data_IF_269836611554
#
_entry.id   IF_269836611554
#
_cell.length_a   1.000
_cell.length_b   1.000
_cell.length_c   1.000
_cell.angle_alpha   90.00
_cell.angle_beta   90.00
_cell.angle_gamma   90.00
#
_symmetry.space_group_name_H-M   'P 1'
#
loop_
_entity.id
_entity.type
_entity.pdbx_description
1 polymer ?
#
# COMPACT_ATOMS: atom_id res chain seq x y z
N UNK A 1 -24.40 -4.92 10.92
CA UNK A 1 -24.59 -5.84 11.63
C UNK A 1 -22.93 -5.19 12.55
N UNK A 2 -23.12 -5.02 13.82
CA UNK A 2 -21.97 -5.27 14.91
C UNK A 2 -21.40 -6.28 14.65
N UNK A 3 -19.58 -5.71 14.50
CA UNK A 3 -19.06 -7.01 14.69
C UNK A 3 -18.57 -7.75 12.97
N UNK A 4 -19.22 -7.58 11.83
CA UNK A 4 -19.10 -7.57 10.55
C UNK A 4 -17.36 -7.41 10.37
N UNK A 5 -16.71 -6.53 11.03
CA UNK A 5 -14.75 -6.27 10.24
C UNK A 5 -14.07 -7.36 11.60
N UNK A 6 -15.01 -7.83 12.42
CA UNK A 6 -13.98 -9.25 14.20
C UNK A 6 -13.21 -9.95 13.45
N UNK A 7 -12.48 -9.99 12.85
CA UNK A 7 -11.15 -10.88 11.85
C UNK A 7 -10.57 -11.88 13.47
N UNK A 8 -10.36 -12.84 12.85
CA UNK A 8 -10.03 -14.09 14.07
C UNK A 8 -8.34 -13.56 14.52
N UNK A 9 -7.52 -12.70 13.38
CA UNK A 9 -6.60 -12.44 13.54
C UNK A 9 -6.29 -10.24 13.73
N UNK A 10 -5.19 -9.99 14.56
CA UNK A 10 -5.42 -8.76 14.29
C UNK A 10 -5.14 -8.27 13.15
N UNK A 11 -5.24 -6.65 12.45
CA UNK A 11 -5.50 -6.19 11.80
C UNK A 11 -4.07 -5.36 11.60
N UNK A 12 -3.21 -5.48 11.09
CA UNK A 12 -1.77 -4.35 10.88
C UNK A 12 -2.04 -3.80 9.69
N UNK A 13 -2.30 -2.45 9.80
CA UNK A 13 -2.47 -0.87 8.60
C UNK A 13 -0.90 -0.74 8.22
N UNK A 14 -0.03 -0.85 7.10
CA UNK A 14 1.11 -0.37 6.65
C UNK A 14 1.04 0.71 5.53
N UNK A 15 1.63 1.96 5.84
CA UNK A 15 0.99 3.27 5.14
C UNK A 15 2.53 2.87 4.42
N UNK A 16 2.00 3.77 2.87
CA UNK A 16 3.08 3.55 1.91
C UNK A 16 3.59 4.80 2.11
N UNK A 17 4.49 5.65 1.19
CA UNK A 17 5.42 6.22 0.94
C UNK A 17 4.74 8.19 1.43
N UNK A 18 5.29 9.24 1.92
CA UNK A 18 4.87 10.24 2.05
C UNK A 18 4.29 11.12 2.96
N UNK A 19 3.52 9.93 4.05
CA UNK A 19 2.77 10.46 5.40
C UNK A 19 3.12 9.02 5.89
N UNK A 20 2.76 9.13 7.68
CA UNK A 20 2.99 8.37 8.74
C UNK A 20 1.44 8.23 9.16
N UNK A 21 1.62 6.87 10.17
CA UNK A 21 0.60 6.91 10.58
C UNK A 21 1.11 8.06 12.43
N UNK A 22 0.09 8.90 12.30
CA UNK A 22 0.12 9.60 13.38
C UNK A 22 -1.58 9.28 14.52
N UNK A 23 -1.49 9.57 15.39
CA UNK A 23 -2.62 9.19 16.35
C UNK A 23 -4.20 10.22 15.30
N UNK A 24 -3.08 11.55 15.26
CA UNK A 24 -4.06 12.60 14.89
C UNK A 24 -4.66 12.87 13.67
N UNK A 25 -3.27 12.41 12.80
CA UNK A 25 -3.25 13.04 10.97
C UNK A 25 -3.16 11.49 10.62
N UNK A 26 -3.87 10.88 10.70
CA UNK A 26 -3.75 9.19 10.04
C UNK A 26 -3.43 9.34 8.72
N UNK A 27 -2.52 8.21 7.98
CA UNK A 27 -2.48 7.49 7.24
C UNK A 27 -3.77 7.68 5.89
N UNK A 28 -4.65 6.91 7.10
CA UNK A 28 -5.57 5.76 6.54
C UNK A 28 -7.06 6.56 6.44
N UNK A 29 -7.04 7.79 6.73
CA UNK A 29 -7.85 8.69 6.96
C UNK A 29 -9.35 8.59 7.60
N UNK A 30 -10.49 8.23 7.35
CA UNK A 30 -11.51 7.56 8.03
C UNK A 30 -11.89 5.84 8.22
N UNK A 31 -10.94 5.44 7.72
CA UNK A 31 -10.62 3.70 7.39
C UNK A 31 -10.34 3.35 8.85
N UNK A 32 -9.71 3.33 9.74
CA UNK A 32 -9.55 2.61 11.18
C UNK A 32 -10.76 2.82 11.88
N UNK A 33 -11.22 3.81 11.76
CA UNK A 33 -12.41 4.61 12.53
C UNK A 33 -13.92 3.49 12.32
N UNK A 34 -13.48 3.16 11.17
CA UNK A 34 -15.03 2.81 10.55
C UNK A 34 -14.71 0.98 10.51
N UNK A 35 -13.35 0.53 10.05
CA UNK A 35 -13.25 -0.90 10.72
C UNK A 35 -13.63 -0.86 12.21
N UNK A 36 -12.98 -0.07 13.02
CA UNK A 36 -13.13 -0.74 14.44
C UNK A 36 -14.70 -0.54 15.13
N UNK A 37 -15.55 0.77 14.80
CA UNK A 37 -17.04 0.73 14.77
C UNK A 37 -17.26 -1.09 14.53
N UNK A 38 -16.52 -1.55 13.51
CA UNK A 38 -17.19 -2.75 12.71
C UNK A 38 -16.39 -3.91 13.65
N UNK A 39 -15.65 -3.62 14.42
CA UNK A 39 -15.31 -4.76 15.24
C UNK A 39 -13.48 -5.22 14.93
N UNK A 40 -13.29 -4.66 14.36
CA UNK A 40 -11.75 -4.49 13.72
C UNK A 40 -11.09 -4.56 14.60
N UNK A 41 -9.97 -5.09 15.47
CA UNK A 41 -8.77 -4.76 16.24
C UNK A 41 -7.47 -3.99 14.86
N UNK A 42 -7.01 -2.89 15.29
CA UNK A 42 -6.09 -2.40 14.07
C UNK A 42 -5.12 -1.69 15.23
N UNK A 43 -3.74 -2.12 14.68
CA UNK A 43 -2.42 -2.07 14.33
C UNK A 43 -1.60 -1.39 13.39
N UNK A 44 -0.48 -0.60 13.35
CA UNK A 44 -0.31 0.16 12.68
C UNK A 44 1.38 -0.33 12.85
N UNK A 45 2.09 0.01 11.35
CA UNK A 45 3.70 -0.76 11.31
C UNK A 45 4.90 0.31 11.86
N UNK A 46 5.07 1.55 12.03
CA UNK A 46 5.56 2.53 12.28
C UNK A 46 6.92 2.43 11.13
N UNK A 47 6.87 1.89 10.32
CA UNK A 47 8.37 1.95 9.53
C UNK A 47 8.37 3.52 8.82
N UNK A 48 9.65 3.58 8.66
CA UNK A 48 9.91 4.86 7.88
C UNK A 48 9.28 5.26 6.66
N UNK A 49 8.59 5.94 6.31
CA UNK A 49 8.08 6.75 5.00
C UNK A 49 8.38 6.53 3.70
N UNK A 50 10.27 6.51 3.70
CA UNK A 50 10.93 6.16 2.29
C UNK A 50 11.87 5.61 2.75
N UNK A 51 11.72 4.27 3.64
CA UNK A 51 12.88 3.67 3.69
C UNK A 51 13.21 2.18 2.87
N UNK A 52 13.94 1.85 2.45
CA UNK A 52 14.70 0.66 1.51
C UNK A 52 13.57 -0.46 2.25
N UNK A 53 13.43 -1.67 1.37
CA UNK A 53 12.66 -2.70 1.47
C UNK A 53 12.88 -3.31 2.72
N UNK A 54 13.73 -3.67 2.64
CA UNK A 54 14.94 -4.12 3.97
C UNK A 54 14.48 -3.95 4.90
N UNK A 55 15.14 -2.51 4.93
CA UNK A 55 15.29 -2.00 6.87
C UNK A 55 13.75 -1.72 6.97
N UNK A 56 12.41 -1.55 5.97
CA UNK A 56 11.31 -1.56 6.56
C UNK A 56 10.47 -2.93 7.11
N UNK A 57 11.05 -3.79 5.84
CA UNK A 57 11.15 -5.54 6.70
C UNK A 57 11.14 -5.56 8.13
N UNK A 58 12.32 -5.47 8.60
CA UNK A 58 12.89 -5.32 9.40
C UNK A 58 12.05 -5.30 10.99
N UNK A 59 11.72 -3.35 10.97
CA UNK A 59 10.82 -2.81 11.56
C UNK A 59 9.30 -3.42 11.67
N UNK A 60 8.77 -3.95 10.38
CA UNK A 60 7.99 -4.42 10.13
C UNK A 60 7.39 -5.91 11.08
N UNK A 61 9.09 -6.19 11.39
CA UNK A 61 8.91 -8.16 11.60
C UNK A 61 8.73 -7.97 13.39
N UNK A 62 9.43 -6.54 13.68
CA UNK A 62 9.38 -6.37 15.05
C UNK A 62 8.54 -5.78 15.34
N UNK A 63 7.52 -5.10 15.16
CA UNK A 63 6.04 -4.75 15.12
C UNK A 63 5.04 -6.03 14.97
N UNK A 64 5.53 -6.92 14.16
CA UNK A 64 4.63 -8.22 14.35
C UNK A 64 4.48 -8.94 15.39
N UNK A 65 6.08 -9.08 16.52
CA UNK A 65 6.39 -9.65 17.31
C UNK A 65 5.75 -9.23 18.37
N UNK A 66 5.89 -7.94 18.62
CA UNK A 66 5.29 -6.60 19.18
C UNK A 66 3.82 -7.04 19.71
N UNK A 67 2.89 -7.04 18.67
CA UNK A 67 1.45 -7.13 18.51
C UNK A 67 1.11 -8.46 18.56
N UNK A 68 1.70 -9.58 18.66
CA UNK A 68 1.85 -10.95 19.13
C UNK A 68 1.75 -10.91 20.14
N UNK A 69 2.97 -10.33 20.89
CA UNK A 69 3.26 -10.45 22.77
C UNK A 69 2.02 -9.50 23.86
N UNK A 70 1.96 -8.58 22.34
CA UNK A 70 0.58 -7.85 23.34
C UNK A 70 -0.59 -8.38 23.37
N UNK A 71 -1.27 -8.97 22.27
CA UNK A 71 -2.86 -9.51 21.94
C UNK A 71 -2.70 -10.93 22.10
N UNK A 72 -1.47 -12.01 22.37
CA UNK A 72 -1.65 -13.41 22.43
C UNK A 72 -2.49 -14.52 21.64
N UNK A 73 -2.58 -13.34 20.20
CA UNK A 73 -2.91 -13.63 18.71
C UNK A 73 -1.62 -14.80 18.07
N UNK A 74 -2.22 -15.70 17.30
CA UNK A 74 -0.87 -16.95 16.62
C UNK A 74 -0.37 -15.46 15.33
N UNK A 75 -1.16 -14.68 14.86
CA UNK A 75 -0.70 -14.66 13.50
C UNK A 75 -1.45 -12.96 13.13
N UNK A 76 -1.31 -11.97 12.34
CA UNK A 76 -1.92 -11.22 12.39
C UNK A 76 -2.32 -11.11 10.55
N UNK A 77 -3.33 -10.15 10.42
CA UNK A 77 -3.92 -9.92 8.56
C UNK A 77 -2.91 -8.84 8.65
N UNK A 78 -1.91 -8.75 7.15
CA UNK A 78 -1.73 -7.19 6.66
C UNK A 78 -2.60 -6.81 5.90
N UNK A 79 -2.50 -5.32 5.71
CA UNK A 79 -2.97 -4.45 4.51
C UNK A 79 -1.94 -3.53 4.16
N UNK A 80 -1.60 -3.58 3.16
CA UNK A 80 -0.59 -2.64 2.82
C UNK A 80 -0.57 -1.62 1.54
N UNK A 81 -0.40 -0.62 1.66
CA UNK A 81 -0.30 0.02 0.44
C UNK A 81 0.57 0.85 -0.53
N UNK A 82 0.75 1.07 -1.39
CA UNK A 82 1.76 1.44 -2.29
C UNK A 82 2.94 0.23 -2.16
N UNK A 83 3.90 1.24 -1.67
CA UNK A 83 5.43 0.44 -1.59
C UNK A 83 5.22 -0.75 -0.41
N UNK A 84 5.00 -0.45 0.72
CA UNK A 84 5.08 -0.98 1.87
C UNK A 84 4.59 -2.55 1.50
N UNK A 85 3.78 -3.07 0.10
CA UNK A 85 3.23 -4.29 0.08
C UNK A 85 4.97 -5.25 -0.34
N UNK A 86 5.74 -4.36 -0.87
CA UNK A 86 6.87 -5.47 -1.28
C UNK A 86 7.48 -5.16 0.21
N UNK A 87 7.42 -4.78 1.57
CA UNK A 87 8.18 -4.28 2.62
C UNK A 87 7.41 -5.23 3.03
N UNK A 88 6.61 -6.09 3.32
CA UNK A 88 5.71 -7.20 3.81
C UNK A 88 5.98 -8.60 3.31
N UNK A 89 6.39 -8.66 2.05
CA UNK A 89 6.35 -9.69 1.21
C UNK A 89 7.87 -10.00 1.57
N UNK A 90 8.67 -9.08 1.50
CA UNK A 90 10.21 -9.68 2.13
C UNK A 90 9.93 -10.11 3.35
N UNK A 91 9.51 -9.21 4.50
CA UNK A 91 9.52 -9.94 5.49
C UNK A 91 9.03 -11.56 5.78
N UNK A 92 7.64 -11.51 5.14
CA UNK A 92 7.08 -13.04 5.08
C UNK A 92 8.10 -13.88 4.61
N UNK A 93 8.86 -13.35 3.60
CA UNK A 93 9.62 -14.60 2.56
C UNK A 93 10.68 -14.69 3.10
N UNK A 94 11.49 -13.38 3.17
CA UNK A 94 13.22 -13.55 3.51
C UNK A 94 13.51 -12.77 4.51
N UNK A 95 12.59 -12.70 6.03
CA UNK A 95 13.01 -12.98 6.96
C UNK A 95 11.80 -14.17 7.92
N UNK A 96 11.14 -14.79 7.46
CA UNK A 96 11.18 -15.97 8.02
C UNK A 96 9.76 -15.91 8.86
N UNK A 97 8.59 -14.62 8.04
CA UNK A 97 7.36 -14.71 8.96
C UNK A 97 6.46 -15.14 8.78
N UNK A 98 6.34 -15.90 7.54
CA UNK A 98 4.98 -16.35 7.21
C UNK A 98 4.31 -17.38 8.34
N UNK A 99 4.67 -17.71 9.25
CA UNK A 99 4.13 -18.25 10.54
C UNK A 99 3.30 -17.73 11.03
N UNK A 100 3.56 -16.47 11.32
CA UNK A 100 3.12 -14.98 11.64
C UNK A 100 2.21 -14.33 11.11
N UNK A 101 1.81 -14.81 10.01
CA UNK A 101 1.54 -13.88 9.10
C UNK A 101 0.37 -14.83 8.64
N UNK A 102 -1.26 -14.39 8.71
CA UNK A 102 -2.08 -14.64 8.34
C UNK A 102 -2.94 -14.85 6.80
N UNK A 103 -2.74 -13.40 6.23
CA UNK A 103 -2.90 -12.54 4.87
C UNK A 103 -2.23 -11.02 4.76
N UNK A 104 -1.87 -11.12 3.70
CA UNK A 104 -1.39 -9.96 2.87
C UNK A 104 -2.46 -9.30 1.79
N UNK A 105 -3.22 -8.46 1.84
CA UNK A 105 -3.77 -7.03 1.24
C UNK A 105 -2.86 -6.10 0.82
N UNK A 106 -2.68 -6.08 -0.41
CA UNK A 106 -2.03 -5.10 -1.30
C UNK A 106 -2.86 -4.50 -1.73
N UNK A 107 -2.57 -3.00 -1.56
CA UNK A 107 -3.56 -1.57 -2.35
C UNK A 107 -2.80 -1.03 -3.21
N UNK A 108 -2.80 -1.21 -4.82
CA UNK A 108 -1.95 -0.45 -5.35
C UNK A 108 -0.07 -0.66 -4.98
N UNK A 109 0.25 -2.05 -4.67
CA UNK A 109 1.67 -2.23 -4.73
C UNK A 109 2.27 -2.11 -5.30
N UNK A 110 3.24 -1.89 -5.91
CA UNK A 110 4.44 -1.73 -7.47
C UNK A 110 5.01 -3.33 -7.54
N UNK A 111 4.10 -4.18 -7.60
CA UNK A 111 4.98 -5.76 -7.51
C UNK A 111 5.71 -6.28 -8.82
N UNK A 112 5.26 -5.45 -10.34
CA UNK A 112 5.80 -5.49 -11.45
C UNK A 112 6.35 -4.39 -11.69
N UNK A 113 6.96 -3.22 -10.86
CA UNK A 113 7.72 -2.26 -11.01
C UNK A 113 6.50 -1.65 -12.04
N UNK A 114 7.49 -0.12 -12.28
CA UNK A 114 6.85 0.61 -12.75
C UNK A 114 8.02 1.04 -14.27
N UNK A 115 7.20 0.84 -15.50
CA UNK A 115 8.23 1.33 -16.79
C UNK A 115 8.23 2.94 -17.32
N UNK A 116 7.52 3.48 -16.21
CA UNK A 116 7.59 5.23 -15.95
C UNK A 116 9.01 4.82 -15.33
N UNK A 117 9.54 4.23 -14.18
CA UNK A 117 10.43 4.17 -13.73
C UNK A 117 11.39 4.09 -14.27
N UNK A 118 11.43 2.64 -15.04
CA UNK A 118 12.42 2.55 -16.10
C UNK A 118 13.11 3.57 -17.00
N UNK A 119 11.94 4.49 -17.08
CA UNK A 119 12.71 6.02 -17.96
C UNK A 119 13.18 7.12 -17.67
N UNK A 120 12.84 7.02 -16.23
CA UNK A 120 12.88 8.24 -15.57
C UNK A 120 14.46 7.97 -15.28
N UNK A 121 15.02 6.72 -14.95
CA UNK A 121 16.04 6.07 -14.51
C UNK A 121 17.70 6.38 -15.56
N UNK A 122 16.55 6.27 -17.04
CA UNK A 122 17.71 6.37 -18.32
C UNK A 122 18.28 8.07 -18.22
N UNK A 123 18.07 9.11 -17.40
CA UNK A 123 18.48 10.73 -17.09
C UNK A 123 19.80 10.32 -16.42
N UNK A 124 20.68 11.39 -16.45
CA UNK A 124 21.49 11.40 -15.87
C UNK A 124 22.10 11.10 -14.33
N UNK A 125 22.52 10.08 -14.26
CA UNK A 125 22.39 9.56 -12.94
C UNK A 125 23.01 10.59 -11.75
N UNK A 126 23.23 11.19 -12.13
CA UNK A 126 23.94 12.78 -10.95
C UNK A 126 22.77 13.95 -10.77
N UNK A 127 21.93 13.40 -11.84
CA UNK A 127 20.95 14.66 -11.27
C UNK A 127 19.92 13.53 -10.53
N UNK A 128 19.86 12.78 -10.63
CA UNK A 128 18.58 11.17 -10.18
C UNK A 128 19.32 11.75 -8.59
N UNK A 129 20.86 11.27 -8.14
CA UNK A 129 21.06 11.39 -6.92
C UNK A 129 20.98 12.74 -6.44
N UNK A 130 21.49 13.78 -6.92
CA UNK A 130 20.79 14.85 -6.21
C UNK A 130 19.46 15.27 -5.91
N UNK A 131 18.66 15.02 -7.22
CA UNK A 131 16.97 14.78 -6.80
C UNK A 131 16.59 14.02 -5.33
N UNK A 132 17.25 12.60 -5.72
CA UNK A 132 17.07 11.81 -4.38
C UNK A 132 17.87 12.44 -3.02
N UNK A 133 18.93 12.84 -2.85
CA UNK A 133 19.26 13.53 -1.71
C UNK A 133 18.61 14.52 -1.20
N UNK A 134 18.39 15.21 -1.98
CA UNK A 134 17.47 16.18 -1.51
C UNK A 134 16.14 15.90 -1.23
N UNK A 135 14.98 14.98 -1.41
CA UNK A 135 14.30 13.90 -1.02
C UNK A 135 14.55 13.39 0.18
N UNK A 136 15.72 12.86 0.23
CA UNK A 136 16.27 12.31 1.80
C UNK A 136 15.97 13.12 2.74
N UNK A 137 16.63 14.33 2.45
CA UNK A 137 17.00 15.93 3.62
C UNK A 137 15.45 15.88 4.34
N UNK A 138 14.31 16.29 3.26
CA UNK A 138 12.76 16.39 3.44
C UNK A 138 12.25 15.42 4.32
N UNK A 139 12.45 14.14 3.37
CA UNK A 139 11.78 12.74 4.57
C UNK A 139 12.21 12.62 5.89
N UNK A 140 13.65 12.82 6.24
CA UNK A 140 14.47 13.40 7.27
C UNK A 140 13.66 14.21 8.34
N UNK A 141 13.66 15.29 7.63
CA UNK A 141 12.64 16.89 8.29
C UNK A 141 10.96 16.18 8.61
N UNK A 142 10.93 15.58 7.97
CA UNK A 142 9.04 15.05 8.44
C UNK A 142 9.26 13.62 9.63
N UNK A 143 10.69 13.22 9.63
CA UNK A 143 10.68 12.21 10.66
C UNK A 143 11.35 11.01 10.36
N UNK A 144 11.62 10.48 8.54
CA UNK A 144 12.19 8.93 8.82
C UNK A 144 13.33 9.27 9.35
N UNK A 145 13.79 8.11 9.89
CA UNK A 145 15.14 7.64 10.25
C UNK A 145 16.21 7.49 9.22
N UNK A 146 15.72 6.96 8.50
CA UNK A 146 16.72 5.83 7.32
C UNK A 146 16.07 5.92 6.05
N UNK A 147 15.83 6.97 5.42
CA UNK A 147 15.16 7.34 4.20
C UNK A 147 16.40 7.15 2.99
N UNK A 148 15.70 6.37 1.53
CA UNK A 148 16.75 5.91 0.60
C UNK A 148 15.85 5.86 -0.53
N UNK A 149 15.90 7.42 -1.48
CA UNK A 149 14.78 7.46 -2.36
C UNK A 149 15.86 6.97 -3.76
N UNK A 150 16.94 7.05 -3.71
CA UNK A 150 18.04 6.44 -5.07
C UNK A 150 17.46 4.68 -4.93
N UNK A 151 17.99 3.80 -3.42
CA UNK A 151 17.74 2.93 -3.61
C UNK A 151 16.47 2.59 -3.69
N UNK A 152 15.15 3.28 -3.26
CA UNK A 152 13.55 3.01 -3.80
C UNK A 152 13.38 3.33 -5.21
N UNK A 153 13.82 4.18 -6.02
CA UNK A 153 13.53 4.69 -7.18
C UNK A 153 14.08 3.20 -8.05
N UNK A 154 15.15 2.95 -7.67
CA UNK A 154 15.65 1.77 -8.24
C UNK A 154 15.11 0.18 -8.24
N UNK A 155 14.55 0.10 -6.66
CA UNK A 155 13.09 -1.05 -6.37
C UNK A 155 12.35 -0.86 -7.33
N UNK A 156 11.78 0.25 -7.91
CA UNK A 156 10.79 0.22 -8.70
C UNK A 156 10.50 0.36 -10.20
N UNK A 157 12.24 -0.02 -10.28
CA UNK A 157 12.57 -0.73 -11.99
C UNK A 157 11.38 -2.20 -12.23
N UNK A 158 11.10 -2.15 -13.46
CA UNK A 158 10.64 -3.63 -14.06
C UNK A 158 11.68 -4.62 -13.44
N UNK A 159 12.99 -4.21 -13.69
CA UNK A 159 14.06 -5.66 -14.01
C UNK A 159 14.02 -6.04 -12.13
N UNK A 160 14.30 -4.53 -11.11
CA UNK A 160 14.25 -5.39 -10.16
C UNK A 160 13.58 -5.93 -9.34
N UNK A 161 12.45 -5.28 -9.68
CA UNK A 161 10.93 -5.76 -9.33
C UNK A 161 10.54 -7.41 -9.45
N UNK A 162 11.04 -8.19 -10.83
CA UNK A 162 11.49 -9.02 -11.22
C UNK A 162 12.45 -10.36 -10.42
N UNK A 163 13.69 -9.42 -9.83
CA UNK A 163 14.51 -10.14 -8.85
C UNK A 163 13.91 -10.42 -7.44
N UNK A 164 13.54 -9.39 -7.29
CA UNK A 164 12.47 -9.52 -6.05
C UNK A 164 11.28 -10.41 -5.82
N UNK A 165 10.44 -10.49 -6.77
CA UNK A 165 10.02 -11.31 -7.11
C UNK A 165 10.24 -12.88 -7.11
N UNK A 166 11.16 -13.56 -7.77
CA UNK A 166 12.13 -14.97 -7.96
C UNK A 166 12.60 -14.97 -6.29
N UNK A 167 13.22 -13.90 -5.59
CA UNK A 167 13.90 -14.23 -4.56
C UNK A 167 12.62 -14.41 -3.44
N UNK A 168 11.78 -13.82 -3.60
CA UNK A 168 10.19 -13.28 -2.65
C UNK A 168 9.04 -13.76 -2.70
N UNK A 169 9.52 -15.01 -3.04
CA UNK A 169 8.16 -15.46 -3.24
C UNK A 169 6.70 -16.41 -2.56
N UNK A 170 5.42 -16.02 -2.45
CA UNK A 170 4.68 -15.96 -1.90
C UNK A 170 4.52 -17.49 -1.04
N UNK A 171 4.53 -17.20 0.13
CA UNK A 171 4.41 -18.76 1.11
C UNK A 171 2.81 -19.19 1.26
N UNK A 172 2.74 -20.69 1.18
CA UNK A 172 1.33 -21.25 0.82
C UNK A 172 0.88 -21.14 2.44
N UNK A 173 1.32 -21.21 3.29
CA UNK A 173 0.43 -20.91 4.80
C UNK A 173 -0.29 -19.39 4.84
N UNK A 174 0.13 -18.51 3.99
CA UNK A 174 -0.54 -16.74 3.79
C UNK A 174 -1.25 -17.02 2.51
N UNK A 175 -2.20 -16.15 2.79
CA UNK A 175 -3.48 -15.88 2.18
C UNK A 175 -2.88 -14.36 1.80
N UNK A 176 -2.38 -14.39 -0.08
CA UNK A 176 -2.63 -13.36 -0.54
C UNK A 176 -3.29 -12.69 -1.49
N UNK A 177 -3.83 -11.47 -1.45
CA UNK A 177 -3.87 -11.45 -2.54
C UNK A 177 -3.99 -9.34 -2.70
N UNK A 178 -4.54 -9.17 -3.95
CA UNK A 178 -4.06 -7.62 -4.41
C UNK A 178 -4.83 -6.93 -5.75
N UNK A 179 -5.24 -5.67 -5.22
CA UNK A 179 -6.37 -4.44 -5.55
C UNK A 179 -4.94 -3.48 -6.66
N UNK A 180 -6.37 -2.96 -7.81
CA UNK A 180 -5.70 -1.95 -8.17
C UNK A 180 -6.74 -0.68 -8.52
N UNK A 181 -6.69 0.05 -8.74
CA UNK A 181 -7.14 1.27 -9.07
C UNK A 181 -6.96 2.33 -9.79
N UNK A 182 -7.85 3.01 -10.85
CA UNK A 182 -7.62 3.75 -11.78
C UNK A 182 -8.17 5.50 -11.37
N UNK A 183 -7.50 6.62 -11.87
CA UNK A 183 -7.72 7.76 -12.21
C UNK A 183 -8.56 7.55 -13.06
N UNK A 184 -10.01 8.52 -13.78
CA UNK A 184 -10.99 8.66 -14.79
C UNK A 184 -10.45 9.63 -15.66
N UNK A 185 -9.31 10.87 -15.35
CA UNK A 185 -8.54 12.15 -15.62
C UNK A 185 -7.42 12.10 -14.87
N UNK A 186 -6.60 13.08 -15.73
CA UNK A 186 -6.00 13.60 -14.77
C UNK A 186 -6.29 14.62 -13.71
N UNK A 187 -7.36 15.19 -14.55
CA UNK A 187 -8.01 16.28 -13.48
C UNK A 187 -8.80 15.82 -12.54
N UNK A 188 -8.82 14.64 -11.86
CA UNK A 188 -9.32 13.81 -10.80
C UNK A 188 -8.58 14.12 -9.52
N UNK A 189 -7.28 14.66 -9.44
CA UNK A 189 -6.42 14.60 -8.41
C UNK A 189 -5.94 15.86 -8.31
N UNK A 190 -5.82 17.04 -7.90
CA UNK A 190 -4.64 17.88 -8.42
C UNK A 190 -3.23 17.37 -7.70
N UNK A 191 -3.31 16.95 -7.12
CA UNK A 191 -1.70 16.57 -6.48
C UNK A 191 -1.33 15.19 -7.14
N UNK A 192 -2.09 14.73 -7.67
CA UNK A 192 -1.87 13.62 -8.36
C UNK A 192 -1.94 14.19 -10.40
N UNK A 193 -2.00 15.09 -10.47
CA UNK A 193 -1.91 15.46 -12.18
C UNK A 193 -1.21 15.24 -13.03
N UNK A 194 0.11 16.12 -12.47
CA UNK A 194 1.12 15.88 -13.55
C UNK A 194 2.28 14.11 -13.07
N UNK A 195 1.70 13.45 -11.73
CA UNK A 195 1.74 12.45 -12.22
C UNK A 195 1.30 11.58 -12.87
N UNK A 196 -0.37 11.78 -12.82
CA UNK A 196 -0.85 10.95 -14.22
C UNK A 196 -0.68 11.09 -15.39
N UNK A 197 -0.56 12.36 -16.12
CA UNK A 197 0.02 12.67 -17.02
C UNK A 197 1.24 11.72 -17.25
N UNK A 198 2.09 11.99 -16.77
CA UNK A 198 3.37 11.07 -17.36
C UNK A 198 3.19 9.45 -17.01
N UNK A 199 2.84 8.94 -16.46
CA UNK A 199 2.47 7.70 -16.02
C UNK A 199 1.75 7.27 -17.10
N UNK A 200 0.40 8.05 -17.73
CA UNK A 200 -0.57 7.92 -18.76
C UNK A 200 0.36 8.29 -20.35
N UNK A 201 1.27 8.63 -20.36
CA UNK A 201 2.10 8.71 -21.37
C UNK A 201 3.01 7.87 -22.01
N UNK A 202 3.56 6.97 -20.60
CA UNK A 202 4.24 5.28 -21.00
C UNK A 202 3.41 4.48 -20.75
N UNK A 203 2.90 4.22 -19.76
CA UNK A 203 1.82 2.81 -19.23
C UNK A 203 0.54 2.82 -19.41
N UNK A 204 -0.03 4.17 -20.00
CA UNK A 204 -1.80 4.31 -19.49
C UNK A 204 -2.55 4.26 -18.44
N UNK A 205 -3.65 3.97 -18.30
CA UNK A 205 -4.50 3.94 -17.34
C UNK A 205 -3.41 3.70 -16.10
N UNK A 206 -3.78 4.90 -14.66
CA UNK A 206 -3.56 4.72 -13.63
C UNK A 206 -4.08 5.33 -12.68
N UNK A 207 -3.69 5.27 -11.15
CA UNK A 207 -4.26 6.26 -9.64
C UNK A 207 -3.23 7.12 -9.98
N UNK A 208 -2.57 7.52 -10.84
CA UNK A 208 -1.95 8.83 -10.72
C UNK A 208 -0.20 8.19 -10.36
N UNK A 209 0.01 6.88 -9.96
CA UNK A 209 1.54 6.88 -10.17
C UNK A 209 1.39 5.06 -10.16
N UNK A 210 0.75 4.26 -10.33
CA UNK A 210 1.43 3.20 -10.84
C UNK A 210 0.03 2.84 -11.57
N UNK A 211 -0.29 1.49 -11.91
CA UNK A 211 -0.71 0.59 -13.24
C UNK A 211 -1.43 -0.16 -12.40
N UNK A 212 -2.66 -0.92 -13.24
CA UNK A 212 -2.90 -2.02 -12.66
C UNK A 212 -1.76 -3.33 -13.38
N UNK A 213 -1.12 -2.85 -14.40
CA UNK A 213 -0.22 -3.98 -14.87
C UNK A 213 0.82 -3.89 -13.52
N UNK A 214 1.77 -2.59 -13.46
CA UNK A 214 2.34 -2.81 -12.42
C UNK A 214 1.91 -3.09 -10.56
N UNK A 215 0.58 -3.09 -10.34
CA UNK A 215 -0.44 -3.87 -9.29
C UNK A 215 -0.50 -5.30 -8.73
N UNK A 216 -0.66 -5.59 -10.50
CA UNK A 216 -1.24 -7.50 -10.33
C UNK A 216 -0.68 -8.51 -9.65
N UNK A 217 -1.05 -8.93 -8.86
CA UNK A 217 0.05 -9.83 -7.91
C UNK A 217 -1.09 -10.58 -7.95
N UNK A 218 -0.94 -12.29 -7.03
CA UNK A 218 -1.25 -13.32 -6.55
C UNK A 218 -2.85 -13.11 -6.04
N UNK A 219 -4.24 -13.60 -6.47
CA UNK A 219 -5.10 -13.71 -6.21
C UNK A 219 -5.54 -12.27 -6.59
N UNK A 220 -5.43 -11.64 -7.76
CA UNK A 220 -5.88 -10.05 -8.31
C UNK A 220 -7.17 -10.13 -8.13
N UNK A 221 -7.66 -8.94 -7.52
CA UNK A 221 -9.16 -8.72 -6.70
C UNK A 221 -9.96 -8.18 -8.33
N UNK A 222 -9.06 -7.33 -8.97
CA UNK A 222 -9.48 -6.64 -10.48
C UNK A 222 -9.07 -5.42 -10.38
N UNK A 223 -9.94 -4.92 -11.18
CA UNK A 223 -9.48 -3.07 -11.45
C UNK A 223 -10.70 -1.58 -10.87
N UNK A 224 -10.41 -1.59 -9.72
CA UNK A 224 -11.36 -0.82 -8.88
C UNK A 224 -11.42 0.46 -9.40
N UNK A 225 -12.68 0.90 -9.69
CA UNK A 225 -12.91 2.58 -9.79
C UNK A 225 -14.39 3.18 -9.16
N UNK A 226 -13.69 4.20 -8.56
CA UNK A 226 -15.23 5.42 -8.44
C UNK A 226 -16.46 5.44 -9.20
N UNK A 227 -17.44 5.15 -8.76
CA UNK A 227 -18.67 6.11 -8.95
C UNK A 227 -18.63 6.87 -9.30
N UNK A 228 -17.71 7.76 -9.06
CA UNK A 228 -17.42 9.47 -9.12
C UNK A 228 -17.28 9.65 -10.54
N UNK A 229 -17.07 10.82 -11.35
CA UNK A 229 -16.41 11.31 -12.44
C UNK A 229 -15.30 11.43 -11.94
N UNK A 230 -14.65 10.89 -11.16
CA UNK A 230 -12.76 10.99 -10.96
C UNK A 230 -12.06 9.83 -10.59
N UNK A 231 -12.89 9.00 -10.54
CA UNK A 231 -12.60 7.56 -10.32
C UNK A 231 -11.38 7.59 -8.52
N UNK A 232 -10.61 6.70 -8.89
CA UNK A 232 -9.67 6.75 -7.53
C UNK A 232 -8.02 7.09 -8.16
N UNK A 233 -7.95 8.20 -7.14
CA UNK A 233 -6.29 8.57 -7.25
C UNK A 233 -5.71 7.50 -6.16
N UNK A 234 -4.40 7.68 -6.43
CA UNK A 234 -3.35 6.77 -5.13
C UNK A 234 -3.79 7.31 -3.69
N UNK A 235 -4.29 8.51 -3.60
CA UNK A 235 -4.46 9.18 -2.56
C UNK A 235 -5.63 8.97 -1.83
N UNK A 236 -6.91 9.07 -2.85
CA UNK A 236 -7.86 8.32 -2.50
C UNK A 236 -8.25 6.98 -2.34
N UNK A 237 -7.60 6.29 -2.65
CA UNK A 237 -7.17 4.65 -1.92
C UNK A 237 -6.91 4.57 -0.08
N UNK A 238 -6.54 5.58 -0.05
CA UNK A 238 -6.25 5.75 1.65
C UNK A 238 -7.34 6.84 2.36
N UNK A 239 -7.88 7.04 1.82
CA UNK A 239 -9.01 8.39 2.43
C UNK A 239 -8.43 9.43 2.58
N UNK A 240 -7.35 9.78 2.22
CA UNK A 240 -6.38 10.83 1.90
C UNK A 240 -7.41 12.45 2.66
N UNK A 241 -8.18 12.30 1.43
CA UNK A 241 -9.10 13.65 1.62
C UNK A 241 -10.33 13.67 2.66
N UNK A 242 -10.45 12.72 3.47
CA UNK A 242 -11.60 12.13 4.58
C UNK A 242 -13.11 12.66 4.29
N UNK A 243 -13.56 12.13 2.43
CA UNK A 243 -14.73 12.17 2.30
C UNK A 243 -15.02 11.15 0.90
N UNK A 244 -16.50 10.84 1.04
CA UNK A 244 -16.47 10.21 0.11
C UNK A 244 -16.71 10.52 -1.44
N UNK A 245 -15.77 9.53 -2.18
CA UNK A 245 -15.92 9.79 -3.64
C UNK A 245 -17.10 10.39 -4.73
N UNK A 246 -18.28 9.81 -4.17
CA UNK A 246 -19.47 10.26 -4.92
C UNK A 246 -20.66 10.16 -3.72
N UNK A 247 -21.38 11.09 -3.59
CA UNK A 247 -22.87 10.93 -3.09
C UNK A 247 -23.79 10.04 -3.90
N UNK A 248 -23.47 9.68 -4.83
CA UNK A 248 -24.48 9.10 -5.57
C UNK A 248 -24.55 7.19 -5.80
N UNK A 249 -25.58 6.71 -5.46
CA UNK A 249 -25.53 5.28 -5.93
C UNK A 249 -25.31 4.95 -7.08
N UNK A 250 -24.16 3.93 -7.79
CA UNK A 250 -24.24 3.75 -8.74
C UNK A 250 -23.20 2.13 -8.80
N UNK A 251 -22.85 1.54 -10.18
CA UNK A 251 -21.72 1.21 -10.04
C UNK A 251 -20.50 1.60 -9.85
N UNK A 252 -19.71 0.98 -8.92
CA UNK A 252 -18.35 1.37 -8.55
C UNK A 252 -18.62 1.58 -7.13
N UNK A 253 -16.95 2.05 -6.44
CA UNK A 253 -16.68 2.64 -5.10
C UNK A 253 -17.29 4.02 -4.81
N UNK A 254 -18.54 4.11 -3.97
CA UNK A 254 -18.89 5.74 -3.55
C UNK A 254 -18.08 6.37 -2.59
N UNK A 255 -17.75 5.32 -1.57
CA UNK A 255 -16.88 5.51 -0.72
C UNK A 255 -15.73 4.44 -0.46
N UNK A 256 -14.47 4.57 -0.02
CA UNK A 256 -13.43 4.06 -0.12
C UNK A 256 -13.28 3.00 1.46
N UNK A 257 -13.97 3.53 2.37
CA UNK A 257 -14.19 2.85 3.74
C UNK A 257 -15.22 1.93 3.25
N UNK A 258 -16.22 2.00 2.77
CA UNK A 258 -16.84 0.59 2.02
C UNK A 258 -15.99 -0.73 1.57
N UNK A 259 -15.00 0.13 0.86
CA UNK A 259 -14.55 -1.30 0.58
C UNK A 259 -13.31 -1.59 1.01
N UNK A 260 -12.62 -0.91 1.96
CA UNK A 260 -12.08 -1.87 3.12
C UNK A 260 -12.95 -2.58 3.91
N UNK A 261 -14.32 -2.15 4.39
CA UNK A 261 -15.32 -2.93 5.38
C UNK A 261 -15.12 -4.25 4.51
N UNK A 262 -15.43 -4.01 3.38
CA UNK A 262 -15.78 -5.50 2.38
C UNK A 262 -14.54 -6.69 2.16
N UNK A 263 -13.19 -5.82 2.10
CA UNK A 263 -12.22 -6.58 2.10
C UNK A 263 -12.18 -7.33 3.78
N UNK A 264 -12.15 -6.77 4.73
CA UNK A 264 -11.87 -7.16 6.20
C UNK A 264 -13.13 -8.16 6.17
N UNK A 265 -14.74 -8.11 6.05
CA UNK A 265 -15.48 -8.97 5.92
C UNK A 265 -15.03 -10.14 5.44
N UNK A 266 -14.42 -10.22 4.32
CA UNK A 266 -14.31 -11.39 3.48
C UNK A 266 -13.21 -11.98 4.22
N UNK A 267 -12.23 -11.69 4.59
CA UNK A 267 -10.80 -12.15 5.59
C UNK A 267 -11.52 -12.25 6.51
N UNK A 268 -12.46 -12.37 7.32
CA UNK A 268 -13.09 -12.72 8.64
C UNK A 268 -13.85 -13.86 7.78
N UNK A 269 -14.71 -13.95 7.16
CA UNK A 269 -15.45 -15.05 6.55
C UNK A 269 -14.66 -16.31 6.37
N UNK A 270 -13.22 -15.86 5.58
CA UNK A 270 -11.98 -17.11 5.23
C UNK A 270 -11.35 -17.61 7.09
N UNK A 271 -12.03 -17.13 7.97
CA UNK A 271 -11.12 -17.78 9.06
C UNK A 271 -9.84 -16.85 9.41
N UNK A 272 -9.43 -15.97 8.83
CA UNK A 272 -7.99 -14.83 9.03
C UNK A 272 -9.42 -13.53 10.28
#
# INVERSE_FOLDING_TARGET
MLNSCKTKYPILMVHGMGFRDRKYLNYWGRIPKILKENGADIYYGHQDSNGSIETNAYVLKDTVVDILTETGADKVNIIAHSKVGLDARYMISSLGMAEYVASLSTISTPHNGSITMDYILKLPNILIKIGAKIADVWFKILGDKNPDTYKVMNQFTTTEAKKFNENNKDCSNVYYQSFAFVMKSPLSDFIMFLPNIVVSLFEGENDGLLTPRATNWTNFRGIYRGNSKRGISHLDEVDLRRHKLSSQRGDGISDITDFYKSVVEELRKMGH
#
